data_IF_871939764043
#
_entry.id   IF_871939764043
#
_cell.length_a   1.000
_cell.length_b   1.000
_cell.length_c   1.000
_cell.angle_alpha   90.00
_cell.angle_beta   90.00
_cell.angle_gamma   90.00
#
_symmetry.space_group_name_H-M   'P 1'
#
loop_
_entity.id
_entity.type
_entity.pdbx_description
1 polymer ?
#
# COMPACT_ATOMS: atom_id res chain seq x y z
N UNK A 1 0.98 22.12 -10.32
CA UNK A 1 0.26 20.88 -9.33
C UNK A 1 0.36 20.00 -10.07
N UNK A 2 0.37 18.75 -9.51
CA UNK A 2 0.87 16.99 -10.09
C UNK A 2 -0.31 15.93 -9.30
N UNK A 3 -0.15 14.93 -10.01
CA UNK A 3 -0.71 14.03 -9.81
C UNK A 3 0.28 13.18 -9.08
N UNK A 4 1.18 12.77 -9.26
CA UNK A 4 2.31 11.58 -8.64
C UNK A 4 2.73 10.50 -9.53
N UNK A 5 1.55 10.62 -10.62
CA UNK A 5 1.97 9.64 -11.55
C UNK A 5 2.69 9.34 -12.74
N UNK A 6 4.03 9.03 -12.41
CA UNK A 6 5.16 9.43 -13.38
C UNK A 6 4.83 9.22 -15.04
N UNK A 7 5.31 9.89 -15.57
CA UNK A 7 5.27 10.03 -16.92
C UNK A 7 6.65 9.36 -17.23
N UNK A 8 7.71 9.64 -17.17
CA UNK A 8 8.75 9.37 -17.82
C UNK A 8 10.09 8.98 -16.49
N UNK A 9 11.08 8.47 -16.87
CA UNK A 9 12.51 9.01 -16.53
C UNK A 9 13.24 8.98 -16.98
N UNK A 10 14.30 9.84 -16.67
CA UNK A 10 15.33 10.88 -17.41
C UNK A 10 16.81 10.10 -16.46
N UNK A 11 17.89 10.36 -17.19
CA UNK A 11 19.12 10.74 -17.17
C UNK A 11 19.67 11.93 -16.27
N UNK A 12 20.68 12.05 -15.20
CA UNK A 12 21.26 13.21 -15.01
C UNK A 12 22.26 13.51 -16.39
N UNK A 13 22.25 14.20 -16.83
CA UNK A 13 23.60 14.51 -17.88
C UNK A 13 24.40 15.83 -17.13
N UNK A 14 24.37 16.65 -15.95
CA UNK A 14 24.81 17.58 -15.27
C UNK A 14 24.17 17.86 -14.11
N UNK A 15 24.96 17.86 -12.62
CA UNK A 15 24.46 18.73 -11.67
C UNK A 15 25.75 18.72 -11.10
N UNK A 16 25.41 20.12 -10.51
CA UNK A 16 26.59 21.35 -9.65
C UNK A 16 26.03 22.47 -9.46
N UNK A 17 26.53 23.13 -9.10
CA UNK A 17 26.96 24.62 -8.44
C UNK A 17 25.19 25.34 -8.74
N UNK A 18 23.89 24.59 -8.71
CA UNK A 18 22.64 25.07 -8.48
C UNK A 18 22.05 24.86 -9.75
N UNK A 19 22.64 24.04 -10.75
CA UNK A 19 22.11 23.45 -11.82
C UNK A 19 22.13 22.42 -12.07
N UNK A 20 20.75 21.77 -12.79
CA UNK A 20 20.53 20.20 -13.14
C UNK A 20 19.96 20.07 -14.18
N UNK A 21 20.58 19.49 -14.90
CA UNK A 21 20.72 18.95 -16.79
C UNK A 21 20.02 17.45 -16.93
N UNK A 22 18.86 17.46 -17.18
CA UNK A 22 18.34 15.94 -17.47
C UNK A 22 18.25 15.89 -19.04
N UNK A 23 18.02 14.23 -19.50
CA UNK A 23 18.03 13.80 -20.58
C UNK A 23 16.32 14.25 -21.05
N UNK A 24 16.27 14.56 -21.93
CA UNK A 24 14.67 15.04 -22.15
C UNK A 24 14.04 14.10 -22.68
N UNK A 25 12.97 13.51 -22.54
CA UNK A 25 11.92 12.40 -22.78
C UNK A 25 11.52 13.15 -24.49
N UNK A 26 11.10 11.68 -24.97
CA UNK A 26 10.70 12.05 -26.79
C UNK A 26 9.31 12.49 -26.33
N UNK A 27 8.63 12.23 -25.11
CA UNK A 27 6.82 12.55 -24.62
C UNK A 27 6.72 13.61 -24.11
N UNK A 28 7.91 14.53 -23.72
CA UNK A 28 8.05 15.72 -23.23
C UNK A 28 8.36 16.99 -24.71
N UNK A 29 7.69 16.90 -25.76
CA UNK A 29 7.35 17.88 -26.58
C UNK A 29 6.79 19.27 -26.47
N UNK A 30 5.98 19.28 -25.66
CA UNK A 30 5.10 20.34 -25.74
C UNK A 30 5.51 21.31 -24.82
N UNK A 31 6.78 20.75 -23.74
CA UNK A 31 7.11 22.06 -22.73
C UNK A 31 7.98 23.11 -23.17
N UNK A 32 7.82 24.25 -22.96
CA UNK A 32 8.63 25.47 -23.32
C UNK A 32 9.22 26.05 -21.89
N UNK A 33 9.97 26.94 -22.05
CA UNK A 33 11.20 27.48 -20.57
C UNK A 33 9.87 28.20 -20.15
N UNK A 34 9.96 27.96 -18.41
CA UNK A 34 8.71 28.23 -17.45
C UNK A 34 7.92 27.12 -17.59
N UNK A 35 7.94 26.37 -18.07
CA UNK A 35 6.70 25.01 -17.81
C UNK A 35 7.68 24.48 -16.63
N UNK A 36 6.37 24.24 -15.64
CA UNK A 36 6.70 23.52 -14.40
C UNK A 36 6.91 21.80 -14.52
N UNK A 37 7.88 21.14 -14.14
CA UNK A 37 7.63 19.81 -13.73
C UNK A 37 8.42 18.98 -12.52
N UNK A 38 7.85 17.77 -12.33
CA UNK A 38 8.46 17.43 -10.87
C UNK A 38 9.28 16.80 -10.92
N UNK A 39 10.72 16.99 -10.64
CA UNK A 39 11.99 15.94 -10.70
C UNK A 39 12.02 15.71 -9.68
N UNK A 40 12.13 13.89 -9.40
CA UNK A 40 11.90 12.99 -8.15
C UNK A 40 11.21 13.81 -7.16
N UNK A 41 9.76 14.08 -7.85
CA UNK A 41 8.56 14.95 -6.72
C UNK A 41 9.25 16.66 -6.44
N UNK A 42 9.98 17.02 -6.65
CA UNK A 42 10.23 18.31 -6.57
C UNK A 42 9.89 19.09 -7.75
N UNK A 43 9.07 20.00 -7.33
CA UNK A 43 8.79 21.13 -8.49
C UNK A 43 9.78 22.00 -9.39
N UNK A 44 10.51 21.97 -10.14
CA UNK A 44 11.31 22.93 -10.91
C UNK A 44 10.51 23.64 -11.98
N UNK A 45 11.35 25.04 -12.85
CA UNK A 45 11.14 25.90 -13.89
C UNK A 45 11.96 25.14 -14.81
N UNK A 46 11.75 24.99 -16.02
CA UNK A 46 12.39 25.12 -16.91
C UNK A 46 13.47 25.81 -17.47
N UNK A 47 14.74 26.61 -17.26
CA UNK A 47 14.79 27.62 -17.61
C UNK A 47 15.72 27.51 -19.20
N UNK A 48 15.92 26.49 -19.09
CA UNK A 48 16.65 25.71 -20.88
C UNK A 48 15.97 24.78 -21.25
N UNK A 49 16.04 24.59 -22.41
CA UNK A 49 15.33 23.28 -23.34
C UNK A 49 16.00 23.55 -24.48
N UNK A 50 16.14 22.25 -25.29
CA UNK A 50 16.93 21.91 -26.86
C UNK A 50 15.99 20.63 -26.35
N UNK A 51 16.61 19.68 -28.34
CA UNK A 51 15.95 18.44 -28.17
C UNK A 51 16.14 17.10 -27.46
N UNK A 52 16.93 17.43 -26.59
CA UNK A 52 17.89 16.29 -26.14
C UNK A 52 17.97 16.37 -24.75
N UNK A 53 17.82 17.81 -23.63
CA UNK A 53 17.99 17.99 -22.92
C UNK A 53 16.84 19.04 -22.17
N UNK A 54 16.60 19.40 -21.03
CA UNK A 54 15.83 19.83 -19.96
C UNK A 54 16.62 20.57 -18.98
N UNK A 55 17.24 21.86 -18.74
CA UNK A 55 17.59 22.52 -17.65
C UNK A 55 16.98 23.09 -16.83
N UNK A 56 17.47 22.99 -15.23
CA UNK A 56 16.64 23.93 -13.97
C UNK A 56 17.63 24.33 -13.45
N UNK A 57 17.27 25.86 -13.14
CA UNK A 57 18.20 26.28 -11.74
C UNK A 57 17.37 25.90 -10.17
N UNK A 58 18.15 25.41 -9.70
CA UNK A 58 18.10 25.03 -8.72
C UNK A 58 18.42 25.94 -7.21
N UNK A 59 17.71 25.77 -5.90
CA UNK A 59 17.80 26.96 -5.24
C UNK A 59 18.83 26.27 -3.71
N UNK A 60 19.73 27.09 -3.28
CA UNK A 60 20.64 26.17 -1.94
C UNK A 60 19.62 25.09 -1.29
N UNK A 61 18.45 26.01 -0.75
CA UNK A 61 17.51 25.32 0.26
C UNK A 61 16.83 23.91 -0.36
N UNK A 62 16.17 24.03 -1.36
CA UNK A 62 16.05 22.28 -2.02
C UNK A 62 17.41 21.74 -2.63
N UNK A 63 18.26 21.70 -2.86
CA UNK A 63 19.59 20.87 -2.97
C UNK A 63 19.86 20.54 -1.11
N UNK A 64 19.56 21.29 -0.42
CA UNK A 64 19.84 20.49 0.76
C UNK A 64 18.63 19.65 1.72
N UNK A 65 17.26 20.22 1.03
CA UNK A 65 16.10 19.42 1.76
C UNK A 65 15.88 18.34 0.98
N UNK A 66 16.21 18.14 -0.08
CA UNK A 66 15.89 17.20 -1.04
C UNK A 66 16.76 16.11 -1.59
N UNK A 67 16.87 15.23 -2.47
CA UNK A 67 17.46 14.30 -2.87
C UNK A 67 18.47 15.11 -4.16
N UNK A 68 17.85 16.16 -4.16
CA UNK A 68 18.46 16.54 -6.09
C UNK A 68 20.21 17.22 -5.61
N UNK A 69 20.59 17.25 -4.25
CA UNK A 69 22.00 17.91 -3.98
C UNK A 69 22.56 16.68 -3.88
N UNK A 70 22.31 15.17 -3.97
CA UNK A 70 23.58 14.12 -4.03
C UNK A 70 23.13 13.63 -5.56
N UNK A 71 22.82 13.79 -6.24
CA UNK A 71 22.51 13.65 -8.13
C UNK A 71 23.60 13.18 -8.44
N UNK A 72 24.48 12.66 -9.43
CA UNK A 72 25.14 13.12 -10.36
C UNK A 72 25.16 12.85 -11.75
N UNK A 73 26.28 13.11 -12.54
CA UNK A 73 25.62 12.52 -13.73
C UNK A 73 25.44 10.72 -14.31
N UNK A 74 24.61 10.26 -14.84
CA UNK A 74 24.04 9.30 -15.18
C UNK A 74 22.90 8.53 -14.11
N UNK A 75 22.80 9.46 -12.81
CA UNK A 75 21.51 8.92 -12.27
C UNK A 75 20.34 9.23 -12.79
N UNK A 76 19.29 8.58 -12.65
CA UNK A 76 18.36 8.18 -13.14
C UNK A 76 17.24 9.21 -12.08
N UNK A 77 16.03 9.81 -12.78
CA UNK A 77 15.41 10.63 -11.93
C UNK A 77 13.94 10.60 -12.30
N UNK A 78 12.88 10.35 -11.96
CA UNK A 78 11.05 10.08 -12.10
C UNK A 78 10.81 12.09 -12.58
N UNK A 79 9.99 11.70 -13.59
CA UNK A 79 9.37 12.94 -14.27
C UNK A 79 8.04 12.86 -14.50
N UNK A 80 7.44 14.08 -13.95
CA UNK A 80 5.94 14.56 -14.09
C UNK A 80 5.80 15.57 -14.58
N UNK A 81 5.04 15.94 -15.55
CA UNK A 81 4.53 17.74 -16.15
C UNK A 81 3.52 18.10 -14.75
N UNK A 82 3.42 19.51 -15.07
CA UNK A 82 2.25 19.89 -14.73
C UNK A 82 1.12 19.57 -15.10
N UNK A 83 0.32 19.37 -14.26
CA UNK A 83 -1.54 18.55 -14.52
C UNK A 83 -1.86 19.70 -14.93
N UNK A 84 -2.38 19.84 -16.52
CA UNK A 84 -3.46 20.28 -17.49
C UNK A 84 -4.84 20.36 -16.45
N UNK A 85 -5.70 21.61 -16.52
CA UNK A 85 -6.76 21.72 -15.86
C UNK A 85 -7.77 20.92 -16.03
N UNK A 86 -8.10 20.78 -17.47
CA UNK A 86 -8.94 19.35 -18.10
C UNK A 86 -8.47 18.11 -18.00
N UNK A 87 -7.25 17.57 -17.38
CA UNK A 87 -7.04 16.41 -17.30
C UNK A 87 -7.62 15.74 -15.63
N UNK A 88 -7.02 14.54 -16.09
CA UNK A 88 -7.42 13.14 -14.95
C UNK A 88 -6.69 13.57 -13.95
N UNK A 89 -7.02 13.40 -12.83
CA UNK A 89 -6.18 12.98 -11.18
C UNK A 89 -6.15 11.60 -10.85
N UNK A 90 -5.25 10.94 -11.55
CA UNK A 90 -5.46 9.54 -11.36
C UNK A 90 -4.74 9.40 -10.15
N UNK A 91 -4.22 9.86 -9.77
CA UNK A 91 -2.90 9.87 -8.08
C UNK A 91 -3.89 10.59 -7.17
N UNK A 92 -3.04 11.27 -6.59
CA UNK A 92 -3.54 12.27 -4.93
C UNK A 92 -3.07 14.07 -5.51
N UNK A 93 -3.31 15.04 -4.73
CA UNK A 93 -3.19 16.30 -5.56
C UNK A 93 -0.82 16.40 -5.01
N UNK A 94 -0.39 16.10 -5.64
CA UNK A 94 0.96 16.70 -5.53
C UNK A 94 1.32 17.58 -5.59
N UNK A 95 1.82 18.71 -4.80
CA UNK A 95 2.29 20.26 -4.85
C UNK A 95 3.58 20.16 -5.53
N UNK A 96 4.58 19.17 -5.53
CA UNK A 96 5.95 19.25 -5.68
C UNK A 96 6.70 19.83 -4.77
N UNK A 97 6.12 19.70 -3.66
CA UNK A 97 7.00 20.68 -1.99
C UNK A 97 7.74 19.79 -1.32
N UNK A 98 8.37 19.35 -1.57
CA UNK A 98 9.07 18.13 -0.85
C UNK A 98 9.45 18.50 0.39
N UNK A 99 8.83 17.58 1.54
CA UNK A 99 8.55 18.03 2.80
C UNK A 99 10.16 17.11 3.61
N UNK A 100 10.43 16.21 2.97
CA UNK A 100 11.64 16.11 3.59
C UNK A 100 12.22 14.64 3.16
N UNK A 101 13.18 13.87 3.60
CA UNK A 101 14.22 12.94 3.21
C UNK A 101 13.84 11.44 3.89
N UNK A 102 13.64 10.54 3.45
CA UNK A 102 13.44 8.92 4.30
C UNK A 102 14.55 7.96 3.58
N UNK A 103 14.79 7.05 4.28
CA UNK A 103 15.87 6.01 4.08
C UNK A 103 15.29 4.66 3.58
N UNK A 104 15.42 4.02 2.82
CA UNK A 104 14.69 2.49 2.50
C UNK A 104 15.57 1.78 3.35
N UNK A 105 14.82 1.02 4.47
CA UNK A 105 15.34 0.53 5.25
C UNK A 105 15.44 -1.58 4.90
N UNK A 106 14.00 -1.71 3.87
CA UNK A 106 14.28 -2.41 3.13
C UNK A 106 13.36 -2.54 2.38
N UNK A 107 13.51 -3.88 1.11
CA UNK A 107 12.73 -4.06 -0.28
C UNK A 107 12.54 -5.45 -0.26
N UNK A 108 11.23 -5.73 -0.63
CA UNK A 108 10.68 -6.87 -0.57
C UNK A 108 10.36 -7.52 -1.94
N UNK A 109 10.82 -8.38 -3.05
CA UNK A 109 10.00 -8.71 -4.14
C UNK A 109 8.56 -9.74 -3.78
N UNK A 110 7.96 -9.63 -2.94
CA UNK A 110 6.56 -10.04 -2.83
C UNK A 110 5.70 -8.64 -1.88
N UNK A 111 5.08 -8.14 -3.02
CA UNK A 111 4.05 -7.20 -2.41
C UNK A 111 2.63 -7.81 -1.52
N UNK A 112 2.36 -6.86 -0.68
CA UNK A 112 1.06 -7.30 0.02
C UNK A 112 -0.26 -6.78 -1.49
N UNK A 113 -0.89 -7.89 -1.89
CA UNK A 113 -1.39 -7.84 -2.79
C UNK A 113 -2.03 -6.05 -3.00
N UNK A 114 -1.86 -5.49 -4.10
CA UNK A 114 -3.15 -4.09 -4.00
C UNK A 114 -4.30 -4.52 -3.77
N UNK A 115 -5.14 -3.70 -3.03
CA UNK A 115 -6.75 -3.84 -3.98
C UNK A 115 -6.45 -3.72 -4.71
N UNK A 116 -7.66 -4.73 -5.76
CA UNK A 116 -7.80 -4.46 -7.14
C UNK A 116 -8.10 -3.61 -7.39
N UNK A 117 -8.22 -3.42 -9.18
CA UNK A 117 -8.48 -1.83 -9.94
C UNK A 117 -10.12 -1.70 -9.59
N UNK A 118 -10.11 -0.42 -10.27
CA UNK A 118 -12.36 -0.30 -10.39
C UNK A 118 -12.68 -1.03 -11.34
N UNK A 119 -12.08 -1.65 -12.45
CA UNK A 119 -12.48 -1.77 -13.60
C UNK A 119 -12.61 -3.21 -13.82
N UNK A 120 -11.99 -3.89 -13.30
CA UNK A 120 -11.66 -4.99 -12.65
C UNK A 120 -12.68 -5.75 -11.69
N UNK A 121 -13.06 -4.80 -10.86
CA UNK A 121 -14.65 -4.78 -9.92
C UNK A 121 -15.76 -4.78 -10.96
N UNK A 122 -15.86 -3.83 -11.98
CA UNK A 122 -16.96 -4.03 -13.15
C UNK A 122 -17.16 -5.00 -14.23
N UNK A 123 -15.83 -5.23 -14.67
CA UNK A 123 -15.93 -6.54 -15.84
C UNK A 123 -16.08 -7.72 -15.33
N UNK A 124 -15.82 -8.21 -13.90
CA UNK A 124 -15.44 -9.71 -13.38
C UNK A 124 -17.63 -9.83 -12.68
N UNK A 125 -17.98 -8.19 -12.68
CA UNK A 125 -19.35 -8.51 -12.41
C UNK A 125 -20.49 -9.08 -13.28
N UNK A 126 -19.94 -8.82 -14.81
CA UNK A 126 -20.23 -9.07 -16.12
C UNK A 126 -20.68 -10.11 -16.70
N UNK A 127 -19.77 -10.71 -16.27
CA UNK A 127 -19.37 -12.34 -16.94
C UNK A 127 -19.97 -13.25 -15.87
N UNK A 128 -20.26 -13.29 -15.15
CA UNK A 128 -21.22 -14.50 -14.36
C UNK A 128 -22.51 -13.41 -13.71
N UNK A 129 -23.31 -14.76 -14.04
CA UNK A 129 -25.27 -14.42 -13.25
C UNK A 129 -25.43 -13.66 -12.06
N UNK A 130 -25.04 -13.40 -11.15
CA UNK A 130 -24.80 -13.04 -10.22
C UNK A 130 -25.69 -11.53 -10.35
N UNK A 131 -26.41 -11.01 -10.07
CA UNK A 131 -27.17 -10.21 -9.64
C UNK A 131 -26.86 -9.91 -7.98
N UNK A 132 -26.23 -9.74 -6.91
CA UNK A 132 -26.33 -8.82 -6.07
C UNK A 132 -25.28 -7.65 -6.06
N UNK A 133 -26.52 -6.60 -6.24
CA UNK A 133 -26.97 -6.02 -4.70
C UNK A 133 -25.95 -6.29 -3.49
N UNK A 134 -25.01 -5.42 -2.80
CA UNK A 134 -24.56 -6.19 -1.56
C UNK A 134 -26.19 -6.19 -1.05
N UNK A 135 -26.10 -7.26 -0.09
CA UNK A 135 -27.47 -7.17 0.80
C UNK A 135 -27.26 -5.88 1.71
N UNK A 136 -28.36 -4.95 1.74
CA UNK A 136 -28.37 -3.75 2.33
C UNK A 136 -27.88 -3.87 3.70
N UNK A 137 -27.89 -5.03 4.42
CA UNK A 137 -27.74 -5.44 5.63
C UNK A 137 -26.42 -6.03 6.26
N UNK A 138 -25.50 -6.60 5.46
CA UNK A 138 -24.64 -7.22 6.01
C UNK A 138 -23.26 -6.71 6.83
N UNK A 139 -23.10 -5.45 6.48
CA UNK A 139 -22.21 -4.34 7.43
C UNK A 139 -23.12 -3.86 9.08
N UNK A 140 -24.42 -4.12 8.62
CA UNK A 140 -25.44 -4.25 10.17
C UNK A 140 -25.47 -5.36 10.82
N UNK A 141 -25.57 -6.68 10.07
CA UNK A 141 -24.83 -7.85 10.91
C UNK A 141 -23.83 -7.80 11.90
N UNK A 142 -22.29 -7.55 11.07
CA UNK A 142 -21.38 -7.51 11.28
C UNK A 142 -20.91 -6.59 12.49
N UNK A 143 -21.94 -5.59 12.47
CA UNK A 143 -22.10 -4.58 13.37
C UNK A 143 -23.08 -5.00 14.95
N UNK A 144 -23.92 -5.84 14.88
CA UNK A 144 -24.62 -6.31 15.87
C UNK A 144 -23.90 -7.40 16.12
N UNK A 145 -23.34 -8.83 15.41
CA UNK A 145 -22.40 -9.80 15.78
C UNK A 145 -21.04 -9.03 16.79
N UNK A 146 -20.44 -7.56 16.68
CA UNK A 146 -19.32 -7.11 17.43
C UNK A 146 -20.00 -6.40 18.66
N UNK A 147 -21.73 -6.27 18.72
CA UNK A 147 -22.39 -5.83 20.40
C UNK A 147 -22.17 -7.23 20.71
N UNK A 148 -22.74 -8.31 20.64
CA UNK A 148 -23.48 -9.06 20.92
C UNK A 148 -23.14 -10.76 20.31
N UNK A 149 -21.21 -10.61 20.39
CA UNK A 149 -20.51 -11.52 20.08
C UNK A 149 -21.08 -13.26 20.80
N UNK A 150 -20.75 -14.31 20.19
CA UNK A 150 -20.83 -15.61 20.97
C UNK A 150 -20.45 -16.11 22.17
N UNK A 151 -20.65 -16.38 22.89
CA UNK A 151 -19.54 -16.89 24.73
C UNK A 151 -18.34 -17.23 23.72
N UNK A 152 -17.86 -18.34 22.84
CA UNK A 152 -16.76 -18.29 22.46
C UNK A 152 -15.86 -17.74 21.54
N UNK A 153 -16.92 -16.81 20.98
CA UNK A 153 -16.12 -15.74 20.16
C UNK A 153 -15.52 -14.69 21.13
N UNK A 154 -16.38 -14.34 22.06
CA UNK A 154 -15.78 -13.32 23.32
C UNK A 154 -14.94 -13.90 23.97
N UNK A 155 -14.90 -14.78 24.29
CA UNK A 155 -13.66 -15.52 25.14
C UNK A 155 -12.77 -15.93 24.67
N UNK A 156 -12.77 -15.95 23.00
CA UNK A 156 -11.30 -16.28 22.14
C UNK A 156 -11.04 -15.13 21.71
N UNK A 157 -11.96 -13.74 21.93
CA UNK A 157 -11.30 -12.64 21.36
C UNK A 157 -10.61 -12.03 22.31
N UNK A 158 -10.83 -12.41 23.34
CA UNK A 158 -10.08 -11.78 25.14
C UNK A 158 -8.97 -12.37 24.98
N UNK A 159 -8.41 -13.21 24.32
CA UNK A 159 -7.31 -13.78 24.28
C UNK A 159 -6.15 -13.34 23.35
N UNK A 160 -6.81 -13.24 21.96
CA UNK A 160 -5.95 -13.02 20.88
C UNK A 160 -6.16 -11.61 20.84
N UNK A 161 -6.87 -10.25 21.06
CA UNK A 161 -7.13 -8.83 21.03
C UNK A 161 -5.97 -8.54 21.42
N UNK A 162 -5.20 -7.16 21.06
CA UNK A 162 -4.27 -6.67 21.55
C UNK A 162 -2.81 -7.16 21.46
N UNK A 163 -2.91 -7.80 20.31
CA UNK A 163 -1.52 -7.96 19.30
C UNK A 163 -1.25 -9.52 20.23
N UNK A 164 -1.40 -10.31 20.83
CA UNK A 164 -1.12 -10.85 22.09
C UNK A 164 -1.16 -12.27 21.19
N UNK A 165 -1.76 -12.61 19.67
CA UNK A 165 -0.90 -13.33 18.88
C UNK A 165 0.56 -12.92 18.18
N UNK A 166 0.84 -11.88 18.32
CA UNK A 166 2.17 -11.22 17.75
C UNK A 166 1.65 -10.75 16.96
N UNK A 167 0.20 -10.85 15.97
CA UNK A 167 -0.13 -10.49 14.61
C UNK A 167 -1.56 -9.42 14.80
N UNK A 168 -1.92 -9.12 14.24
CA UNK A 168 -3.07 -7.78 14.50
C UNK A 168 -4.26 -8.80 13.78
N UNK A 169 -5.33 -8.92 14.87
CA UNK A 169 -6.46 -9.76 14.47
C UNK A 169 -8.15 -8.59 14.09
N UNK A 170 -8.66 -8.80 13.36
CA UNK A 170 -9.88 -7.96 13.02
C UNK A 170 -11.05 -9.24 13.66
N UNK A 171 -12.30 -8.37 14.20
CA UNK A 171 -13.06 -8.86 14.49
C UNK A 171 -14.11 -8.82 13.46
N UNK A 172 -14.97 -9.76 13.28
CA UNK A 172 -16.08 -9.99 12.70
C UNK A 172 -16.20 -8.70 11.20
N UNK A 173 -15.07 -9.24 10.39
CA UNK A 173 -14.39 -8.58 9.26
C UNK A 173 -15.30 -8.86 8.07
N UNK A 174 -15.96 -7.85 7.83
CA UNK A 174 -16.79 -7.77 6.37
C UNK A 174 -15.62 -7.85 4.91
N UNK A 175 -15.71 -8.89 4.19
CA UNK A 175 -14.88 -9.10 2.83
C UNK A 175 -15.94 -9.67 1.54
N UNK A 176 -16.05 -9.21 0.51
CA UNK A 176 -17.04 -9.54 -0.53
C UNK A 176 -18.16 -9.93 -0.08
N UNK A 177 -19.25 -9.06 1.22
CA UNK A 177 -19.98 -9.99 1.22
C UNK A 177 -20.24 -11.12 2.35
N UNK A 178 -19.14 -11.22 3.00
CA UNK A 178 -18.91 -12.41 3.90
C UNK A 178 -18.70 -11.76 5.09
N UNK A 179 -18.98 -12.28 6.20
CA UNK A 179 -18.29 -11.71 7.55
C UNK A 179 -17.34 -13.26 8.21
N UNK A 180 -16.15 -12.40 8.88
CA UNK A 180 -14.71 -13.28 9.11
C UNK A 180 -14.85 -12.86 10.55
N UNK A 181 -15.30 -14.36 11.05
CA UNK A 181 -15.52 -13.56 12.89
C UNK A 181 -14.20 -13.43 13.22
N UNK A 182 -13.10 -13.87 12.76
CA UNK A 182 -11.32 -13.11 13.02
C UNK A 182 -10.76 -13.47 12.08
N UNK A 183 -10.05 -11.93 11.62
CA UNK A 183 -9.24 -12.14 10.47
C UNK A 183 -7.89 -11.55 10.95
N UNK A 184 -6.90 -12.01 10.25
CA UNK A 184 -5.50 -11.69 10.21
C UNK A 184 -5.25 -11.13 8.54
N UNK A 185 -5.03 -10.16 8.53
CA UNK A 185 -4.78 -9.22 7.23
C UNK A 185 -3.16 -9.48 7.01
N UNK A 186 -2.39 -9.73 7.97
CA UNK A 186 -0.92 -9.63 7.53
C UNK A 186 -0.32 -11.06 6.90
N UNK A 187 -1.01 -11.82 7.73
CA UNK A 187 -0.58 -13.54 7.77
C UNK A 187 -1.66 -14.03 6.69
N UNK A 188 -2.67 -13.89 6.33
CA UNK A 188 -4.00 -13.97 5.31
C UNK A 188 -4.63 -15.19 5.87
N UNK A 189 -4.90 -15.26 7.25
CA UNK A 189 -5.36 -16.31 7.57
C UNK A 189 -6.61 -15.83 8.46
N UNK A 190 -8.15 -16.70 8.03
CA UNK A 190 -9.48 -16.08 8.82
C UNK A 190 -9.29 -17.38 10.48
N UNK A 191 -10.22 -17.13 11.47
CA UNK A 191 -10.32 -17.92 12.53
C UNK A 191 -11.74 -17.89 12.80
N UNK A 192 -12.62 -18.67 11.95
CA UNK A 192 -14.10 -19.17 12.42
C UNK A 192 -14.00 -20.08 13.16
N UNK A 193 -14.82 -19.23 14.36
CA UNK A 193 -15.41 -20.14 15.52
C UNK A 193 -17.04 -21.00 15.36
N UNK A 194 -16.79 -22.19 15.04
CA UNK A 194 -17.92 -22.92 14.54
C UNK A 194 -18.92 -23.39 15.66
N UNK A 195 -20.42 -22.59 15.75
CA UNK A 195 -21.55 -22.60 16.48
C UNK A 195 -22.03 -24.21 15.39
N UNK A 196 -21.65 -24.77 16.55
CA UNK A 196 -22.21 -26.62 16.24
C UNK A 196 -23.79 -26.65 15.92
N UNK A 197 -24.57 -26.65 15.32
CA UNK A 197 -25.78 -27.09 14.97
C UNK A 197 -26.51 -27.09 13.76
N UNK A 198 -26.79 -28.32 12.77
CA UNK A 198 -27.69 -28.86 11.55
C UNK A 198 -27.59 -29.09 10.56
N UNK A 199 -27.58 -29.86 10.26
CA UNK A 199 -28.17 -30.25 8.61
C UNK A 199 -26.79 -31.20 7.51
N UNK A 200 -26.28 -32.08 7.64
CA UNK A 200 -24.93 -32.34 7.24
C UNK A 200 -25.09 -32.60 6.04
N UNK A 201 -26.14 -32.34 4.77
CA UNK A 201 -25.96 -32.57 3.35
C UNK A 201 -25.78 -31.09 2.50
N UNK A 202 -26.51 -30.00 2.78
CA UNK A 202 -26.61 -28.76 2.25
C UNK A 202 -25.80 -28.00 2.82
N UNK A 203 -25.04 -28.31 3.46
CA UNK A 203 -23.88 -26.90 4.06
C UNK A 203 -22.80 -26.99 2.95
N UNK A 204 -21.94 -28.72 3.35
CA UNK A 204 -20.65 -29.18 3.02
C UNK A 204 -20.20 -28.17 1.60
N UNK A 205 -21.10 -28.34 0.76
CA UNK A 205 -20.63 -27.76 -0.68
C UNK A 205 -20.56 -26.45 -0.43
N UNK A 206 -21.28 -25.60 0.20
CA UNK A 206 -21.21 -23.90 0.10
C UNK A 206 -20.17 -23.15 1.00
N UNK A 207 -19.80 -24.37 2.19
CA UNK A 207 -18.74 -23.78 2.67
C UNK A 207 -17.51 -23.88 2.17
N UNK A 208 -17.45 -25.36 1.79
CA UNK A 208 -15.90 -25.64 0.86
C UNK A 208 -15.64 -24.70 -0.28
N UNK A 209 -16.76 -24.44 -0.83
CA UNK A 209 -16.75 -23.32 -1.11
C UNK A 209 -16.48 -22.25 -1.30
N UNK A 210 -16.87 -21.52 -0.21
CA UNK A 210 -16.79 -20.07 0.54
C UNK A 210 -14.89 -20.49 0.68
N UNK A 211 -14.41 -21.65 1.72
CA UNK A 211 -13.21 -21.43 1.94
C UNK A 211 -12.29 -21.28 0.78
N UNK A 212 -12.42 -22.14 -0.44
CA UNK A 212 -12.15 -22.38 -1.50
C UNK A 212 -11.66 -21.01 -2.47
N UNK A 213 -12.95 -20.05 -2.05
CA UNK A 213 -12.86 -19.42 -2.88
C UNK A 213 -12.28 -17.93 -1.98
N UNK A 214 -12.39 -17.95 -0.67
CA UNK A 214 -11.14 -17.19 0.39
C UNK A 214 -10.30 -17.26 -0.31
N UNK A 215 -9.79 -18.81 -0.19
CA UNK A 215 -8.33 -19.32 -0.54
C UNK A 215 -7.76 -18.91 -2.12
N UNK A 216 -8.64 -18.84 -3.09
CA UNK A 216 -8.24 -18.63 -4.17
C UNK A 216 -8.30 -17.23 -4.83
N UNK A 217 -9.17 -16.38 -4.12
CA UNK A 217 -9.62 -14.96 -4.55
C UNK A 217 -8.84 -14.46 -3.51
N UNK A 218 -8.65 -14.15 -2.67
CA UNK A 218 -7.88 -13.48 -1.50
C UNK A 218 -7.05 -13.64 -1.25
N UNK A 219 -6.15 -15.54 -1.55
CA UNK A 219 -5.48 -16.01 -0.19
C UNK A 219 -5.38 -16.47 0.56
N UNK A 220 -6.64 -16.15 1.46
CA UNK A 220 -6.90 -16.25 2.65
C UNK A 220 -7.23 -17.68 3.43
N UNK A 221 -6.75 -18.73 4.08
CA UNK A 221 -7.06 -19.98 4.62
C UNK A 221 -7.27 -19.60 6.01
N UNK A 222 -9.00 -20.19 6.07
CA UNK A 222 -9.70 -20.60 7.18
C UNK A 222 -9.23 -21.51 8.25
N UNK A 223 -8.78 -20.85 9.40
CA UNK A 223 -8.97 -21.97 10.56
C UNK A 223 -10.22 -22.17 11.15
N UNK A 224 -10.83 -23.40 10.83
CA UNK A 224 -12.00 -23.86 12.11
C UNK A 224 -11.46 -24.30 13.69
N UNK A 225 -12.25 -23.45 14.47
CA UNK A 225 -12.00 -24.24 15.77
C UNK A 225 -13.55 -23.91 16.10
N UNK A 226 -13.86 -25.73 17.29
CA UNK A 226 -15.40 -25.74 17.30
C UNK A 226 -15.55 -25.19 18.88
N UNK A 227 -16.59 -24.68 19.38
CA UNK A 227 -17.38 -24.14 20.28
C UNK A 227 -16.44 -24.89 21.74
N UNK A 228 -16.71 -26.05 21.52
CA UNK A 228 -15.97 -27.01 22.34
C UNK A 228 -14.79 -27.18 22.76
N UNK A 229 -13.64 -26.55 21.60
CA UNK A 229 -12.45 -26.33 22.27
C UNK A 229 -12.07 -25.40 23.00
N UNK A 230 -12.79 -23.90 22.43
CA UNK A 230 -12.72 -22.65 22.56
C UNK A 230 -13.70 -23.12 24.45
N UNK A 231 -14.28 -23.83 24.77
CA UNK A 231 -14.92 -23.65 26.18
C UNK A 231 -13.55 -24.50 26.83
N UNK A 232 -13.46 -25.59 26.36
CA UNK A 232 -12.74 -26.44 27.23
C UNK A 232 -11.20 -25.71 27.51
N UNK A 233 -10.51 -25.26 27.05
CA UNK A 233 -9.01 -24.16 27.08
C UNK A 233 -8.88 -23.01 25.98
N UNK A 234 -9.15 -22.26 26.25
CA UNK A 234 -9.00 -21.04 25.31
C UNK A 234 -7.64 -20.93 25.60
N UNK A 235 -6.73 -20.96 26.00
CA UNK A 235 -5.09 -20.91 25.98
C UNK A 235 -4.27 -22.12 25.40
N UNK A 236 -4.98 -23.01 25.52
CA UNK A 236 -4.21 -24.38 24.50
C UNK A 236 -4.93 -24.05 22.97
N UNK A 237 -5.83 -23.22 22.65
CA UNK A 237 -5.95 -22.79 21.19
C UNK A 237 -5.11 -21.81 20.92
N UNK A 238 -5.13 -20.60 21.67
CA UNK A 238 -4.03 -19.81 21.42
C UNK A 238 -2.54 -19.95 21.39
N UNK A 239 -2.18 -21.76 21.59
CA UNK A 239 -0.96 -21.99 21.61
C UNK A 239 -0.57 -22.44 20.36
N UNK A 240 -1.79 -23.20 19.67
CA UNK A 240 -2.09 -23.67 18.44
C UNK A 240 -1.77 -23.06 17.37
N UNK A 241 -2.80 -21.51 17.69
CA UNK A 241 -2.48 -20.87 16.55
C UNK A 241 -0.92 -19.91 16.60
N UNK A 242 -0.67 -19.85 17.64
CA UNK A 242 0.71 -19.57 18.09
C UNK A 242 1.77 -20.21 17.09
N UNK A 243 2.01 -21.44 17.37
CA UNK A 243 2.66 -22.41 16.75
C UNK A 243 2.15 -22.46 15.03
N UNK A 244 0.95 -22.45 14.71
CA UNK A 244 0.72 -22.26 13.16
C UNK A 244 1.16 -21.07 12.46
N UNK A 245 0.96 -19.80 13.71
CA UNK A 245 1.70 -18.81 12.84
C UNK A 245 2.93 -18.62 12.93
N UNK A 246 3.92 -19.29 13.99
CA UNK A 246 5.12 -19.06 13.89
C UNK A 246 5.67 -20.34 12.07
N UNK A 247 4.57 -21.86 12.22
CA UNK A 247 5.35 -22.81 10.93
C UNK A 247 5.37 -21.47 9.50
N UNK A 248 4.01 -20.87 9.34
CA UNK A 248 3.90 -19.81 8.28
C UNK A 248 4.96 -18.96 8.30
N UNK A 249 5.31 -18.27 9.00
CA UNK A 249 6.35 -17.52 9.25
C UNK A 249 7.73 -18.00 8.90
N UNK A 250 8.13 -19.00 9.06
CA UNK A 250 9.32 -19.81 8.87
C UNK A 250 9.42 -20.27 7.70
N UNK A 251 7.88 -20.88 7.08
CA UNK A 251 7.79 -21.33 5.65
C UNK A 251 8.03 -20.02 4.10
N UNK A 252 7.80 -18.95 5.06
CA UNK A 252 7.64 -17.80 4.22
C UNK A 252 9.36 -17.31 4.13
N UNK A 253 10.12 -18.20 4.72
CA UNK A 253 11.69 -17.97 4.14
C UNK A 253 12.20 -18.28 2.62
N UNK A 254 13.06 -18.03 1.92
CA UNK A 254 12.56 -17.88 0.17
C UNK A 254 12.98 -19.27 -0.18
N UNK A 255 12.51 -20.07 -0.64
CA UNK A 255 12.80 -21.27 -1.63
C UNK A 255 12.70 -20.54 -3.24
N UNK A 256 13.35 -20.71 -3.59
CA UNK A 256 13.50 -20.00 -5.07
C UNK A 256 12.76 -21.33 -6.32
N UNK A 257 11.63 -20.77 -6.91
CA UNK A 257 11.26 -21.09 -7.76
C UNK A 257 9.42 -20.91 -8.17
N UNK A 258 9.45 -19.95 -9.29
CA UNK A 258 7.92 -19.45 -9.69
C UNK A 258 7.80 -18.00 -10.14
N UNK A 259 8.35 -18.37 -11.68
CA UNK A 259 8.32 -16.84 -12.45
C UNK A 259 6.88 -16.45 -12.51
N UNK A 260 6.78 -15.51 -12.11
CA UNK A 260 5.16 -14.25 -12.68
C UNK A 260 6.11 -13.06 -11.76
N UNK A 261 6.05 -11.49 -12.19
CA UNK A 261 6.37 -10.60 -11.70
C UNK A 261 5.75 -10.32 -10.54
N UNK A 262 5.95 -10.72 -9.47
CA UNK A 262 5.72 -10.08 -8.27
C UNK A 262 6.17 -8.78 -7.84
N UNK A 263 5.10 -7.63 -7.76
CA UNK A 263 5.30 -7.10 -7.23
C UNK A 263 6.12 -6.84 -5.63
N UNK A 264 6.76 -5.53 -5.44
CA UNK A 264 7.37 -5.18 -4.66
C UNK A 264 6.76 -4.63 -3.24
N UNK A 265 7.35 -4.70 -1.88
CA UNK A 265 7.20 -3.78 -0.80
C UNK A 265 8.40 -2.70 -0.56
N UNK A 266 8.10 -2.05 -0.26
CA UNK A 266 9.04 -0.63 0.19
C UNK A 266 8.75 -0.37 1.81
N UNK A 267 9.78 -0.59 2.53
CA UNK A 267 9.80 -0.42 3.94
C UNK A 267 10.92 0.93 3.67
N UNK A 268 10.39 1.71 4.71
CA UNK A 268 11.39 3.20 4.70
C UNK A 268 11.02 4.11 6.06
N UNK A 269 12.59 4.49 6.39
CA UNK A 269 12.06 5.59 7.43
C UNK A 269 11.71 7.01 6.92
N UNK A 270 10.69 7.89 8.02
CA UNK A 270 10.10 8.84 7.56
C UNK A 270 10.85 9.97 8.90
N UNK A 271 10.92 11.60 8.39
CA UNK A 271 11.44 12.18 9.23
C UNK A 271 10.44 12.34 10.65
N UNK A 272 10.70 12.37 11.81
CA UNK A 272 9.53 12.02 12.88
C UNK A 272 8.38 13.05 12.74
N UNK A 273 8.92 14.86 12.47
CA UNK A 273 8.39 15.73 11.81
C UNK A 273 6.79 15.68 10.71
N UNK A 274 6.76 14.36 10.33
CA UNK A 274 6.12 14.61 8.84
C UNK A 274 5.09 12.98 9.68
N UNK A 275 5.05 12.20 10.60
CA UNK A 275 4.25 11.56 11.05
C UNK A 275 2.70 12.08 11.35
N UNK A 276 2.74 13.20 11.99
CA UNK A 276 1.21 13.28 12.19
C UNK A 276 0.52 13.78 10.64
N UNK A 277 0.90 13.98 9.74
CA UNK A 277 0.54 13.93 8.31
C UNK A 277 0.16 12.51 7.40
N UNK A 278 0.84 11.59 8.09
CA UNK A 278 0.53 10.69 7.28
C UNK A 278 -0.43 8.99 8.20
N UNK A 279 -1.57 9.10 7.45
CA UNK A 279 -2.43 8.24 7.75
C UNK A 279 -2.40 6.76 7.06
N UNK A 280 -2.79 5.67 8.07
CA UNK A 280 -2.96 4.35 7.40
C UNK A 280 -3.86 4.40 5.97
N UNK A 281 -3.63 3.74 4.77
CA UNK A 281 -4.31 3.92 3.80
C UNK A 281 -4.62 5.54 2.88
N UNK A 282 -3.93 6.46 3.98
CA UNK A 282 -3.70 7.63 2.95
C UNK A 282 -2.93 7.53 1.96
N UNK A 283 -2.70 8.79 1.22
CA UNK A 283 -1.93 8.93 -0.25
C UNK A 283 -0.20 9.56 0.84
N UNK A 284 0.52 9.19 -0.16
CA UNK A 284 1.97 9.77 -0.16
C UNK A 284 2.37 9.54 -1.12
N UNK A 285 3.50 10.85 -1.06
CA UNK A 285 4.03 11.00 -2.53
C UNK A 285 6.13 10.37 -2.08
N UNK A 286 6.19 9.49 -2.93
CA UNK A 286 7.85 8.86 -2.53
C UNK A 286 8.52 9.25 -4.40
N UNK A 287 9.48 10.54 -4.05
CA UNK A 287 10.08 10.86 -5.28
C UNK A 287 9.37 11.24 -6.51
N UNK A 288 8.13 11.76 -6.01
CA UNK A 288 6.93 12.27 -6.81
C UNK A 288 5.91 11.10 -7.44
N UNK A 289 6.00 9.63 -7.06
CA UNK A 289 5.09 8.44 -7.09
C UNK A 289 4.14 8.84 -5.70
N UNK A 290 3.00 8.48 -6.43
CA UNK A 290 1.30 8.94 -5.49
C UNK A 290 1.18 7.01 -4.85
N UNK A 291 1.46 6.92 -4.00
CA UNK A 291 1.53 5.83 -3.37
C UNK A 291 0.55 5.72 -2.25
N UNK A 292 -0.20 4.64 -1.83
CA UNK A 292 -1.00 4.03 -0.44
C UNK A 292 0.16 3.63 0.69
N UNK A 293 -0.16 4.09 1.70
CA UNK A 293 0.62 3.68 2.77
C UNK A 293 -0.22 2.57 3.27
N UNK A 294 0.74 1.31 3.38
CA UNK A 294 0.29 0.05 3.75
C UNK A 294 0.35 0.23 5.30
N UNK A 295 1.30 0.34 6.18
CA UNK A 295 1.42 -0.24 7.55
C UNK A 295 2.51 1.46 8.05
N UNK A 296 2.37 1.75 9.21
CA UNK A 296 3.03 2.82 9.83
C UNK A 296 3.94 2.10 11.27
N UNK A 297 4.61 2.01 11.59
CA UNK A 297 5.55 1.22 12.48
C UNK A 297 6.77 2.31 12.94
N UNK A 298 6.18 2.53 14.45
CA UNK A 298 7.88 3.34 14.85
C UNK A 298 7.57 4.76 14.23
N UNK A 299 9.34 4.78 13.69
CA UNK A 299 9.72 5.66 12.28
C UNK A 299 9.68 5.21 11.28
N UNK A 300 9.34 4.23 10.52
CA UNK A 300 9.06 3.56 9.58
C UNK A 300 7.78 3.67 9.00
N UNK A 301 7.32 3.48 7.49
CA UNK A 301 6.33 3.16 7.10
C UNK A 301 6.54 2.10 6.04
N UNK A 302 5.45 1.82 5.43
CA UNK A 302 5.56 0.30 4.05
C UNK A 302 4.27 1.12 3.24
N UNK A 303 4.84 0.97 2.11
CA UNK A 303 4.00 0.73 0.96
C UNK A 303 4.20 -0.27 -0.15
N UNK A 304 2.87 -0.55 -0.92
CA UNK A 304 3.03 -1.83 -1.97
C UNK A 304 3.42 -1.00 -3.08
N UNK A 305 4.27 -1.46 -4.00
CA UNK A 305 4.93 -1.21 -5.58
C UNK A 305 4.37 -2.22 -6.41
N UNK A 306 3.23 -1.68 -7.22
CA UNK A 306 2.85 -3.02 -8.40
C UNK A 306 3.61 -2.75 -9.30
N UNK A 307 3.75 -3.76 -10.27
CA UNK A 307 4.70 -4.11 -11.48
C UNK A 307 4.60 -2.89 -12.22
N UNK A 308 3.97 -2.16 -12.77
CA UNK A 308 3.98 -1.02 -13.23
C UNK A 308 4.80 0.00 -12.81
N UNK A 309 4.62 0.10 -11.16
CA UNK A 309 5.46 1.25 -10.99
C UNK A 309 6.65 0.48 -10.82
N UNK A 310 7.22 -0.35 -10.55
CA UNK A 310 8.44 -1.19 -10.22
C UNK A 310 9.00 -0.80 -11.94
N UNK A 311 8.64 -1.02 -12.74
CA UNK A 311 8.92 -0.87 -14.06
C UNK A 311 9.63 0.58 -14.90
N UNK A 312 8.36 1.49 -14.33
CA UNK A 312 8.37 2.57 -15.01
C UNK A 312 8.80 3.48 -14.04
N UNK A 313 9.33 3.69 -13.11
CA UNK A 313 10.05 4.40 -12.00
C UNK A 313 11.26 4.13 -11.78
N UNK A 314 12.18 4.74 -10.60
CA UNK A 314 12.94 4.40 -9.68
C UNK A 314 12.89 3.65 -8.90
N UNK A 315 11.66 3.72 -8.19
CA UNK A 315 11.61 3.02 -6.91
C UNK A 315 11.42 1.47 -6.91
N UNK A 316 11.68 0.81 -8.37
CA UNK A 316 11.83 -0.55 -8.58
C UNK A 316 13.85 -0.80 -8.93
N UNK A 317 14.36 0.18 -8.23
CA UNK A 317 15.83 -0.11 -8.22
C UNK A 317 16.37 0.63 -6.93
N UNK A 318 15.28 0.83 -6.14
CA UNK A 318 15.76 1.14 -4.64
C UNK A 318 16.42 -0.12 -4.18
N UNK A 319 17.18 0.37 -3.16
CA UNK A 319 18.31 -0.49 -2.12
C UNK A 319 18.02 -0.42 -0.58
N UNK A 320 18.58 -1.57 0.16
CA UNK A 320 18.67 -0.81 1.35
C UNK A 320 19.57 0.60 1.42
N UNK A 321 19.18 1.60 2.47
CA UNK A 321 19.90 2.67 2.33
C UNK A 321 19.75 3.68 1.41
N UNK A 322 19.19 3.92 0.52
CA UNK A 322 19.09 4.78 -0.25
C UNK A 322 17.76 5.96 -0.05
N UNK A 323 17.72 6.94 -0.39
CA UNK A 323 17.83 8.16 -0.11
C UNK A 323 16.04 8.71 -0.82
N UNK A 324 14.86 8.76 -0.29
CA UNK A 324 13.78 8.87 -1.72
C UNK A 324 13.20 10.91 -0.61
N UNK A 325 13.02 11.53 -1.54
CA UNK A 325 11.90 12.80 -1.28
C UNK A 325 10.47 11.98 -0.69
N UNK A 326 9.89 13.12 0.06
CA UNK A 326 8.55 12.24 1.11
C UNK A 326 7.85 13.96 1.01
N UNK A 327 6.64 13.70 0.05
CA UNK A 327 5.82 14.56 0.36
C UNK A 327 4.29 14.20 0.59
N UNK A 328 4.02 14.77 1.73
CA UNK A 328 2.79 14.63 2.76
C UNK A 328 1.37 15.13 1.98
N UNK A 329 0.43 14.13 1.82
CA UNK A 329 -0.84 14.46 1.29
C UNK A 329 -1.49 16.12 2.04
N UNK A 330 -1.55 16.91 0.94
CA UNK A 330 -1.83 18.60 1.44
C UNK A 330 -3.04 18.75 2.20
N UNK A 331 -4.13 17.65 1.94
CA UNK A 331 -5.65 17.43 2.49
C UNK A 331 -5.21 16.91 3.98
N UNK A 332 -4.40 16.38 4.28
CA UNK A 332 -4.40 15.71 5.39
C UNK A 332 -3.67 17.09 6.56
N UNK A 333 -2.28 17.42 5.49
CA UNK A 333 -2.18 18.61 6.75
C UNK A 333 -3.02 20.03 7.27
N UNK A 334 -3.98 20.52 5.74
CA UNK A 334 -5.27 21.33 6.00
C UNK A 334 -6.12 20.65 7.43
N UNK A 335 -6.15 19.45 7.16
CA UNK A 335 -6.91 18.93 8.06
C UNK A 335 -6.39 18.75 9.73
N UNK A 336 -5.27 18.71 10.31
CA UNK A 336 -4.73 18.56 11.43
C UNK A 336 -4.31 19.64 11.66
N UNK A 337 -3.69 20.85 10.71
CA UNK A 337 -3.76 22.47 11.12
C UNK A 337 -5.01 22.76 11.75
N UNK A 338 -6.30 22.41 11.37
CA UNK A 338 -7.85 22.99 11.22
C UNK A 338 -8.29 22.40 12.91
N UNK A 339 -7.54 21.32 13.26
CA UNK A 339 -7.28 20.76 14.69
C UNK A 339 -7.01 21.62 15.86
N UNK A 340 -6.13 22.40 15.29
CA UNK A 340 -4.92 23.09 16.68
C UNK A 340 -5.64 23.75 17.37
#
# INVERSE_FOLDING_TARGET
MFTGIIEATARVQESGNGILVIERPKTFDDLRIGSSIAVAGVCLSVVKLNKNCIQFEVVPETLQKTTLGSYKEGDTVNLERAMKVDARLDGHIVQGHVEGVGEVRSVSTSSPRPPPPSEERELLGKQWGASRVLPSNTKFFAREMRREPTAAESLLWDRIRRDRLGVRMRRQYVLDGQILDFYCPALKFAIEVDGGIHSEHLQKKSDTERDRYLLEEHGITTIRISNDRVFGDADVVVKDLLAYIQNITQQTSPSSEGGGVRGGGLHMSIPRNLFPFIVPKGSIALDGVSLTVASIEEDCISVALIPHTLENTTLGRLQKGDRVNIETDVLVRYAVKNRS
#
